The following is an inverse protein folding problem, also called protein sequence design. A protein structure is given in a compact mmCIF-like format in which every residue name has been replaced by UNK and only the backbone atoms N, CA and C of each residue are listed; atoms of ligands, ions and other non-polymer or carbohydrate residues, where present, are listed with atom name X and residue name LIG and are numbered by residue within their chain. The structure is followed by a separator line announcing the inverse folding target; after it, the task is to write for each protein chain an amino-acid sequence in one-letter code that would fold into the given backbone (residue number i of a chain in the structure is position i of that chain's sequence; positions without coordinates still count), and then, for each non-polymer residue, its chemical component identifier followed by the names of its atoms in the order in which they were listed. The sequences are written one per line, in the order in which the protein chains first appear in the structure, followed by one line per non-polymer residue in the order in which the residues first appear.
data_IF_213833731008
#
_entry.id   IF_213833731008
#
_cell.length_a   1.000
_cell.length_b   1.000
_cell.length_c   1.000
_cell.angle_alpha   90.00
_cell.angle_beta   90.00
_cell.angle_gamma   90.00
#
_symmetry.space_group_name_H-M   'P 1'
#
loop_
_entity.id
_entity.type
_entity.pdbx_description
1 polymer ?
#
# COMPACT_ATOMS: atom_id res chain seq x y z
N UNK A 1 21.41 -1.69 31.31
CA UNK A 1 20.52 -0.34 31.12
C UNK A 1 21.30 0.30 29.91
N UNK A 2 22.31 0.72 29.96
CA UNK A 2 22.54 2.35 29.37
C UNK A 2 23.02 1.79 27.82
N UNK A 3 23.64 0.64 27.54
CA UNK A 3 24.10 -0.22 26.43
C UNK A 3 22.70 -0.15 25.67
N UNK A 4 21.47 -0.74 26.88
CA UNK A 4 19.91 -1.30 26.23
C UNK A 4 19.34 0.03 25.34
N UNK A 5 19.75 1.35 26.44
CA UNK A 5 18.99 2.57 26.21
C UNK A 5 19.75 2.86 24.92
N UNK A 6 21.21 2.75 24.72
CA UNK A 6 21.84 3.89 23.48
C UNK A 6 21.50 2.94 22.29
N UNK A 7 21.29 1.72 22.44
CA UNK A 7 20.61 0.82 21.06
C UNK A 7 19.53 1.75 20.67
N UNK A 8 18.46 1.37 21.85
CA UNK A 8 17.26 1.93 21.44
C UNK A 8 17.01 3.16 20.64
N UNK A 9 17.95 4.46 21.33
CA UNK A 9 17.73 5.64 20.34
C UNK A 9 18.49 5.38 19.28
N UNK A 10 19.56 4.79 19.08
CA UNK A 10 20.38 4.50 17.90
C UNK A 10 19.16 4.17 16.82
N UNK A 11 18.32 2.42 16.83
CA UNK A 11 17.77 1.85 15.99
C UNK A 11 16.95 3.04 15.74
N UNK A 12 15.72 3.86 16.67
CA UNK A 12 14.51 4.69 16.25
C UNK A 12 15.26 5.74 15.38
N UNK A 13 16.42 6.05 15.64
CA UNK A 13 17.28 6.87 14.88
C UNK A 13 17.36 6.81 13.60
N UNK A 14 18.14 5.35 13.30
CA UNK A 14 18.20 4.98 11.84
C UNK A 14 16.97 4.18 11.53
N UNK A 15 15.87 4.06 12.20
CA UNK A 15 14.97 3.87 11.31
C UNK A 15 14.23 5.27 10.81
N UNK A 16 14.34 5.79 11.81
CA UNK A 16 13.29 6.98 10.98
C UNK A 16 13.97 8.02 10.32
N UNK A 17 15.44 8.54 10.37
CA UNK A 17 16.17 8.50 9.18
C UNK A 17 16.08 7.56 7.73
N UNK A 18 16.10 6.14 7.86
CA UNK A 18 15.85 5.80 6.39
C UNK A 18 14.33 5.92 6.36
N UNK A 19 13.37 5.77 6.64
CA UNK A 19 12.05 5.89 6.52
C UNK A 19 11.83 7.46 5.94
N UNK A 20 12.53 8.35 6.82
CA UNK A 20 12.71 10.00 5.85
C UNK A 20 13.45 9.98 4.09
N UNK A 21 14.32 9.06 3.69
CA UNK A 21 14.96 9.30 3.36
C UNK A 21 14.94 8.55 1.77
N UNK A 22 13.58 7.54 1.91
CA UNK A 22 12.93 6.71 1.44
C UNK A 22 12.02 6.99 0.48
N UNK A 23 11.01 8.19 1.86
CA UNK A 23 9.92 8.97 1.37
C UNK A 23 10.25 10.34 0.59
N UNK A 24 11.48 11.11 0.92
CA UNK A 24 11.92 11.72 -0.20
C UNK A 24 12.17 11.60 -1.01
N UNK A 25 13.25 10.75 -1.48
CA UNK A 25 13.12 9.83 -2.79
C UNK A 25 12.16 9.67 -3.71
N UNK A 26 11.13 9.06 -2.41
CA UNK A 26 10.03 8.51 -3.17
C UNK A 26 9.13 9.58 -4.16
N UNK A 27 8.75 11.05 -3.28
CA UNK A 27 8.16 11.95 -3.51
C UNK A 27 9.03 12.63 -4.79
N UNK A 28 10.44 12.81 -5.11
CA UNK A 28 11.13 13.20 -6.37
C UNK A 28 10.93 12.33 -7.47
N UNK A 29 10.80 10.88 -7.06
CA UNK A 29 10.11 10.11 -8.31
C UNK A 29 9.18 9.98 -8.65
N UNK A 30 8.18 10.54 -7.50
CA UNK A 30 7.20 11.08 -8.37
C UNK A 30 6.86 12.19 -9.06
N UNK A 31 7.38 13.21 -8.41
CA UNK A 31 7.24 14.54 -9.29
C UNK A 31 8.56 14.16 -10.87
N UNK A 32 9.18 13.86 -10.88
CA UNK A 32 9.93 13.46 -11.96
C UNK A 32 8.61 12.57 -13.31
N UNK A 33 8.54 11.63 -12.68
CA UNK A 33 7.72 10.87 -13.78
C UNK A 33 6.12 12.04 -14.12
N UNK A 34 5.45 12.75 -12.85
CA UNK A 34 4.55 13.66 -13.50
C UNK A 34 5.02 14.83 -14.20
N UNK A 35 6.06 14.91 -13.98
CA UNK A 35 6.95 16.37 -14.97
C UNK A 35 6.72 15.36 -16.57
N UNK A 36 7.84 14.42 -16.44
CA UNK A 36 7.76 13.75 -17.96
C UNK A 36 6.31 13.49 -18.52
N UNK A 37 5.50 12.52 -17.92
CA UNK A 37 4.06 12.79 -18.14
C UNK A 37 3.27 13.78 -18.69
N UNK A 38 3.38 15.27 -18.15
CA UNK A 38 2.81 16.22 -18.54
C UNK A 38 4.20 17.01 -19.70
N UNK A 39 5.39 16.83 -20.07
CA UNK A 39 5.79 17.32 -21.01
C UNK A 39 5.18 16.37 -22.08
N UNK A 40 5.15 14.88 -22.27
CA UNK A 40 4.66 14.03 -23.27
C UNK A 40 3.21 14.47 -23.77
N UNK A 41 2.76 14.57 -22.85
CA UNK A 41 1.18 15.05 -22.64
C UNK A 41 1.11 16.17 -23.65
N UNK A 42 2.11 17.20 -23.91
CA UNK A 42 2.06 18.62 -24.79
C UNK A 42 2.47 18.16 -26.16
N UNK A 43 2.98 17.23 -25.82
CA UNK A 43 3.26 17.02 -27.75
C UNK A 43 2.63 15.11 -28.49
N UNK A 44 1.25 15.12 -27.97
CA UNK A 44 0.34 14.24 -28.03
C UNK A 44 -0.70 15.14 -28.59
N UNK A 45 -1.58 14.36 -29.96
CA UNK A 45 -2.93 14.59 -30.59
C UNK A 45 -4.21 14.84 -29.08
N UNK A 46 -4.67 15.36 -29.09
CA UNK A 46 -5.65 15.95 -28.04
C UNK A 46 -6.96 14.82 -27.29
N UNK A 47 -6.78 13.55 -27.65
CA UNK A 47 -7.95 12.18 -27.75
C UNK A 47 -7.19 11.53 -26.45
N UNK A 48 -6.46 12.19 -25.88
CA UNK A 48 -6.31 10.76 -24.56
C UNK A 48 -6.50 11.25 -23.29
N UNK A 49 -6.84 12.47 -23.08
CA UNK A 49 -7.09 13.70 -21.86
C UNK A 49 -7.04 12.96 -20.39
N UNK A 50 -8.25 12.07 -20.34
CA UNK A 50 -8.60 11.47 -19.02
C UNK A 50 -7.99 10.27 -18.69
N UNK A 51 -7.10 9.72 -19.93
CA UNK A 51 -5.99 9.04 -19.45
C UNK A 51 -4.79 9.13 -18.57
N UNK A 52 -4.23 10.34 -19.04
CA UNK A 52 -3.21 10.77 -18.56
C UNK A 52 -3.67 11.26 -16.79
N UNK A 53 -4.70 12.05 -17.11
CA UNK A 53 -5.27 12.42 -14.91
C UNK A 53 -4.79 11.02 -13.74
N UNK A 54 -5.56 9.91 -14.61
CA UNK A 54 -5.26 8.49 -13.87
C UNK A 54 -3.81 8.68 -13.58
N UNK A 55 -3.03 8.75 -14.68
CA UNK A 55 -1.32 8.64 -14.70
C UNK A 55 -0.32 9.24 -14.11
N UNK A 56 -1.11 10.73 -13.90
CA UNK A 56 -0.43 11.92 -13.12
C UNK A 56 -0.66 11.33 -11.61
N UNK A 57 -1.93 10.90 -11.61
CA UNK A 57 -2.75 10.88 -9.93
C UNK A 57 -2.59 9.36 -9.47
N UNK A 58 -2.85 8.42 -9.96
CA UNK A 58 -2.54 7.12 -9.19
C UNK A 58 -1.38 6.23 -10.20
N UNK A 59 -0.98 6.75 -10.78
CA UNK A 59 0.02 5.55 -11.39
C UNK A 59 1.28 6.43 -11.09
N UNK A 60 1.49 7.62 -10.71
CA UNK A 60 2.84 7.86 -10.29
C UNK A 60 2.71 7.60 -8.62
N UNK A 61 1.12 7.88 -7.94
CA UNK A 61 1.35 7.61 -6.54
C UNK A 61 1.40 5.91 -6.29
N UNK A 62 1.00 4.94 -6.93
CA UNK A 62 1.40 3.72 -7.23
C UNK A 62 2.80 3.62 -6.70
N UNK A 63 3.66 4.21 -7.92
CA UNK A 63 5.29 3.59 -7.71
C UNK A 63 5.87 4.63 -6.75
N UNK A 64 5.33 5.52 -6.23
CA UNK A 64 5.93 6.25 -5.15
C UNK A 64 6.05 5.58 -3.83
N UNK A 65 4.48 4.58 -3.23
CA UNK A 65 4.31 3.87 -2.55
C UNK A 65 5.38 2.81 -2.84
N UNK A 66 5.30 2.22 -3.58
CA UNK A 66 6.37 1.04 -3.66
C UNK A 66 7.80 1.27 -3.43
N UNK A 67 8.08 2.45 -3.76
CA UNK A 67 9.64 2.77 -3.73
C UNK A 67 10.16 2.92 -2.38
N UNK A 68 8.38 3.47 -1.20
CA UNK A 68 8.80 3.91 0.27
C UNK A 68 8.97 2.30 1.11
N UNK A 69 7.85 1.61 0.29
CA UNK A 69 7.69 0.14 0.69
C UNK A 69 8.82 -0.66 0.23
N UNK A 70 9.31 -0.50 -0.76
CA UNK A 70 9.94 -1.36 -1.11
C UNK A 70 11.80 -2.06 -0.70
N UNK A 71 12.33 -1.22 0.61
CA UNK A 71 13.35 -1.53 1.72
C UNK A 71 12.33 -2.94 2.34
N UNK A 72 10.90 -3.09 2.49
CA UNK A 72 10.72 -3.93 3.63
C UNK A 72 10.74 -5.50 2.88
N UNK A 73 10.90 -5.41 1.41
CA UNK A 73 11.10 -6.84 0.72
C UNK A 73 11.97 -7.69 0.90
N UNK A 74 13.08 -6.92 0.75
CA UNK A 74 14.79 -7.41 1.65
C UNK A 74 14.91 -7.72 2.83
N UNK A 75 14.60 -6.95 3.74
CA UNK A 75 14.37 -6.50 5.06
C UNK A 75 13.53 -7.40 5.71
N UNK A 76 12.78 -7.64 5.35
CA UNK A 76 11.75 -8.38 6.16
C UNK A 76 11.89 -9.80 6.44
N UNK A 77 12.47 -10.45 5.20
CA UNK A 77 13.17 -12.11 5.11
C UNK A 77 13.89 -11.92 6.23
N UNK A 78 15.35 -11.17 6.23
CA UNK A 78 16.59 -10.79 6.76
C UNK A 78 16.11 -11.00 8.57
N UNK A 79 15.17 -9.28 8.64
CA UNK A 79 14.65 -9.91 9.99
C UNK A 79 14.09 -11.08 10.60
N UNK A 80 13.05 -12.17 9.69
CA UNK A 80 12.79 -12.99 10.48
C UNK A 80 13.69 -14.30 10.75
N UNK A 81 14.87 -14.47 9.33
CA UNK A 81 16.42 -14.96 9.66
C UNK A 81 16.80 -14.89 10.80
N UNK A 82 16.88 -13.79 11.09
CA UNK A 82 17.73 -13.50 12.06
C UNK A 82 16.95 -13.66 13.71
N UNK A 83 15.89 -13.20 13.78
CA UNK A 83 14.84 -13.43 14.64
C UNK A 83 14.48 -15.21 15.49
N UNK A 84 14.65 -15.91 13.95
CA UNK A 84 14.28 -17.31 14.16
C UNK A 84 15.76 -18.26 14.53
N UNK A 85 17.05 -17.55 14.24
CA UNK A 85 18.42 -17.81 15.10
C UNK A 85 18.71 -17.60 16.05
N UNK A 86 18.00 -16.34 16.41
CA UNK A 86 17.98 -16.40 18.23
C UNK A 86 17.43 -17.27 18.71
N UNK A 87 16.06 -17.13 18.39
CA UNK A 87 15.04 -17.74 18.89
C UNK A 87 15.45 -19.54 19.13
N UNK A 88 15.71 -20.05 18.04
CA UNK A 88 16.49 -21.27 17.90
C UNK A 88 18.05 -21.31 19.10
N UNK A 89 19.17 -20.13 19.51
CA UNK A 89 19.28 -20.00 20.16
C UNK A 89 19.40 -20.12 21.81
N UNK A 90 18.27 -19.70 21.84
CA UNK A 90 17.39 -19.19 23.80
C UNK A 90 16.66 -20.53 23.84
N UNK A 91 15.75 -21.05 22.94
CA UNK A 91 14.74 -22.11 23.21
C UNK A 91 15.46 -23.80 22.91
N UNK A 92 16.11 -23.33 21.41
CA UNK A 92 16.20 -24.81 20.71
C UNK A 92 15.20 -24.92 20.25
N UNK A 93 14.64 -26.24 19.86
CA UNK A 93 13.80 -26.94 18.79
C UNK A 93 12.87 -26.66 18.95
N UNK A 94 12.35 -26.49 20.57
CA UNK A 94 11.06 -25.56 21.24
C UNK A 94 10.57 -24.69 20.32
N UNK A 95 11.71 -23.81 19.90
CA UNK A 95 11.06 -22.43 19.24
C UNK A 95 10.58 -23.04 18.11
N UNK A 96 11.52 -23.83 17.05
CA UNK A 96 10.79 -23.79 15.64
C UNK A 96 9.58 -24.31 15.50
N UNK A 97 9.65 -25.56 16.58
CA UNK A 97 7.94 -26.38 16.56
C UNK A 97 6.93 -25.07 17.36
N UNK A 98 6.78 -24.36 17.76
CA UNK A 98 5.90 -23.59 18.40
C UNK A 98 6.10 -22.27 17.28
N UNK A 99 6.37 -21.92 17.11
CA UNK A 99 6.93 -20.93 15.79
C UNK A 99 5.90 -22.00 14.66
N UNK A 100 6.38 -23.13 14.26
CA UNK A 100 5.94 -23.59 13.03
C UNK A 100 4.57 -23.83 13.37
N UNK A 101 4.18 -24.29 14.66
CA UNK A 101 2.66 -24.58 14.60
C UNK A 101 2.06 -23.30 14.76
N UNK A 102 2.04 -22.88 14.95
CA UNK A 102 1.69 -21.27 15.69
C UNK A 102 1.55 -20.38 13.83
N UNK A 103 2.61 -20.37 12.97
CA UNK A 103 2.53 -19.68 11.68
C UNK A 103 1.42 -20.67 11.31
N UNK A 104 1.39 -22.02 11.01
CA UNK A 104 0.32 -22.91 10.24
C UNK A 104 -1.34 -22.20 10.66
N UNK A 105 -1.55 -22.54 11.80
CA UNK A 105 -2.55 -21.80 12.76
C UNK A 105 -3.37 -20.68 12.11
N UNK A 106 -2.28 -20.11 12.81
CA UNK A 106 -2.66 -18.11 12.72
C UNK A 106 -2.45 -17.32 11.07
N UNK A 107 -1.86 -17.85 10.45
CA UNK A 107 -1.41 -17.39 8.79
C UNK A 107 -3.18 -17.75 8.20
N UNK A 108 -3.24 -18.67 8.27
CA UNK A 108 -4.56 -19.49 6.91
C UNK A 108 -5.99 -18.09 7.63
N UNK A 109 -6.21 -17.98 8.76
CA UNK A 109 -7.21 -17.40 9.65
C UNK A 109 -7.11 -15.60 9.31
N UNK A 110 -5.57 -15.13 9.60
CA UNK A 110 -4.95 -14.03 8.85
C UNK A 110 -5.29 -13.63 7.15
N UNK A 111 -4.84 -14.67 6.36
CA UNK A 111 -5.13 -15.09 4.99
C UNK A 111 -7.04 -14.99 4.98
N UNK A 112 -7.58 -15.59 5.51
CA UNK A 112 -8.78 -15.88 5.16
C UNK A 112 -9.85 -14.21 5.42
N UNK A 113 -9.21 -13.52 6.51
CA UNK A 113 -9.88 -12.07 7.49
C UNK A 113 -9.05 -11.15 6.26
N UNK A 114 -8.17 -11.44 5.53
CA UNK A 114 -7.58 -10.44 5.03
C UNK A 114 -8.31 -10.71 3.40
N UNK A 115 -8.76 -11.71 3.17
CA UNK A 115 -9.11 -12.12 1.63
C UNK A 115 -10.74 -11.42 1.73
N UNK A 116 -11.52 -11.56 2.75
CA UNK A 116 -13.30 -11.07 2.99
C UNK A 116 -12.84 -9.51 3.00
N UNK A 117 -11.60 -8.73 3.59
CA UNK A 117 -11.25 -7.24 3.67
C UNK A 117 -11.28 -6.60 2.71
N UNK A 118 -10.09 -7.58 1.81
CA UNK A 118 -10.05 -6.72 -0.14
C UNK A 118 -11.35 -7.41 -0.45
N UNK A 119 -12.65 -8.29 -0.65
CA UNK A 119 -13.61 -8.44 -1.02
C UNK A 119 -14.99 -6.81 -0.52
N UNK A 120 -14.47 -6.79 0.97
CA UNK A 120 -15.06 -5.76 0.91
C UNK A 120 -14.77 -4.33 0.79
N UNK A 121 -13.26 -4.17 0.52
CA UNK A 121 -12.76 -2.49 0.06
C UNK A 121 -13.24 -2.46 -1.59
N UNK A 122 -13.78 -3.60 -2.23
CA UNK A 122 -14.50 -3.64 -3.52
C UNK A 122 -15.95 -2.86 -3.48
N UNK A 123 -16.53 -3.29 -2.38
CA UNK A 123 -18.07 -2.70 -2.24
C UNK A 123 -17.80 -1.62 -1.64
N UNK A 124 -16.74 -1.26 -0.86
CA UNK A 124 -16.82 0.24 -0.50
C UNK A 124 -16.63 1.18 -2.03
N UNK A 125 -15.83 0.91 -2.60
CA UNK A 125 -15.20 1.88 -3.90
C UNK A 125 -16.80 1.83 -4.43
N UNK A 126 -17.28 0.25 -4.92
CA UNK A 126 -18.39 0.46 -5.73
C UNK A 126 -19.92 1.63 -5.42
N UNK A 127 -19.64 1.69 -3.70
CA UNK A 127 -20.68 3.02 -3.58
C UNK A 127 -20.45 3.98 -3.80
N UNK A 128 -18.83 4.27 -2.78
CA UNK A 128 -18.32 5.35 -3.05
C UNK A 128 -18.27 5.78 -4.10
N UNK A 129 -18.18 5.47 -5.79
CA UNK A 129 -18.30 6.14 -6.73
C UNK A 129 -19.84 6.50 -7.38
N UNK A 130 -21.04 5.69 -7.08
CA UNK A 130 -21.72 5.92 -7.02
C UNK A 130 -22.63 6.82 -6.44
N UNK A 131 -22.33 7.14 -5.39
CA UNK A 131 -22.14 8.60 -3.96
C UNK A 131 -21.35 9.52 -4.95
N UNK A 132 -20.43 9.29 -5.52
CA UNK A 132 -19.59 10.92 -6.26
C UNK A 132 -20.36 11.13 -7.44
N UNK A 133 -20.96 9.95 -8.29
CA UNK A 133 -21.38 10.23 -9.64
C UNK A 133 -22.36 11.02 -8.77
N UNK A 134 -23.65 10.78 -8.57
CA UNK A 134 -24.79 11.47 -7.81
C UNK A 134 -24.54 12.69 -7.62
N UNK A 135 -23.47 13.33 -6.79
CA UNK A 135 -22.92 14.46 -6.31
C UNK A 135 -22.68 15.28 -7.28
N UNK A 136 -21.43 14.59 -8.23
CA UNK A 136 -21.44 15.38 -9.88
C UNK A 136 -22.54 15.41 -10.73
N UNK A 137 -23.86 15.19 -10.58
CA UNK A 137 -24.87 15.38 -10.80
C UNK A 137 -25.63 16.38 -10.61
N UNK A 138 -25.67 16.38 -9.31
CA UNK A 138 -26.63 17.61 -8.59
C UNK A 138 -25.84 18.20 -8.95
N UNK A 139 -24.32 18.99 -8.49
CA UNK A 139 -23.40 20.14 -9.02
C UNK A 139 -23.29 20.46 -10.08
N UNK A 140 -23.54 19.70 -11.45
CA UNK A 140 -23.64 20.30 -12.91
C UNK A 140 -25.21 20.82 -12.72
N UNK A 141 -26.26 20.02 -11.95
CA UNK A 141 -27.65 20.35 -12.38
C UNK A 141 -28.00 21.96 -11.44
N UNK A 142 -27.13 22.27 -11.05
CA UNK A 142 -27.61 23.28 -9.06
C UNK A 142 -28.51 24.23 -9.67
N UNK A 143 -28.47 25.08 -10.74
CA UNK A 143 -29.94 26.02 -11.20
C UNK A 143 -30.59 25.59 -11.14
N UNK A 144 -30.79 24.54 -11.78
CA UNK A 144 -32.23 24.06 -11.72
C UNK A 144 -32.77 23.30 -10.80
N UNK A 145 -32.12 22.48 -9.80
CA UNK A 145 -32.21 22.12 -8.52
C UNK A 145 -33.02 23.25 -7.76
N UNK A 146 -32.20 24.20 -7.34
CA UNK A 146 -32.52 25.38 -6.47
C UNK A 146 -33.46 26.46 -7.27
N UNK A 147 -33.99 26.42 -8.47
CA UNK A 147 -35.00 27.11 -8.56
C UNK A 147 -36.42 26.10 -8.38
N UNK A 148 -36.21 24.89 -8.69
CA UNK A 148 -37.22 23.87 -7.93
C UNK A 148 -37.42 23.45 -6.95
N UNK A 149 -36.38 24.21 -6.26
CA UNK A 149 -36.99 23.59 -4.63
C UNK A 149 -36.79 22.20 -4.45
N UNK A 150 -35.79 21.53 -5.53
CA UNK A 150 -35.65 19.93 -5.25
C UNK A 150 -34.60 19.21 -4.23
N UNK A 151 -33.80 20.46 -3.86
CA UNK A 151 -32.61 20.05 -2.64
C UNK A 151 -32.90 18.92 -1.80
N UNK A 152 -33.97 18.96 -1.06
CA UNK A 152 -34.15 17.78 0.33
C UNK A 152 -34.39 16.71 -0.94
N UNK A 153 -35.02 16.54 -2.18
CA UNK A 153 -34.92 14.85 -2.66
C UNK A 153 -33.67 14.50 -3.06
N UNK A 154 -32.67 15.48 -3.75
CA UNK A 154 -31.46 14.85 -4.41
C UNK A 154 -30.41 14.65 -2.59
N UNK A 155 -30.65 15.23 -1.76
CA UNK A 155 -29.87 15.05 -0.67
C UNK A 155 -30.13 13.73 -0.30
N UNK A 156 -31.79 13.52 0.12
CA UNK A 156 -32.35 12.18 0.58
C UNK A 156 -31.58 11.39 -0.07
N UNK A 157 -31.79 11.05 -1.64
CA UNK A 157 -31.16 10.57 -2.39
C UNK A 157 -29.49 9.78 -2.02
N UNK A 158 -28.76 10.67 -2.09
CA UNK A 158 -27.26 10.61 -1.64
C UNK A 158 -27.49 10.18 -0.23
N UNK A 159 -28.41 10.27 0.61
CA UNK A 159 -27.98 10.11 1.89
C UNK A 159 -28.35 8.73 1.90
N UNK A 160 -29.17 8.29 1.13
CA UNK A 160 -29.24 6.65 1.28
C UNK A 160 -28.11 5.67 0.59
N UNK A 161 -27.52 6.31 -0.35
CA UNK A 161 -26.25 6.15 -0.80
C UNK A 161 -25.19 6.02 0.07
N UNK A 162 -25.33 7.02 0.70
CA UNK A 162 -24.20 7.16 2.06
C UNK A 162 -24.35 6.03 3.18
N UNK A 163 -25.66 5.65 3.13
CA UNK A 163 -26.01 4.68 4.54
C UNK A 163 -24.83 3.34 4.03
N UNK A 164 -25.46 2.95 2.76
CA UNK A 164 -25.37 1.63 2.39
C UNK A 164 -23.72 1.65 1.83
N UNK A 165 -22.62 2.62 1.60
CA UNK A 165 -21.41 3.12 1.44
C UNK A 165 -20.83 2.77 3.32
N UNK A 166 -21.42 4.08 4.16
CA UNK A 166 -21.12 3.44 5.91
C UNK A 166 -21.14 2.54 6.31
N UNK A 167 -22.23 1.79 5.76
CA UNK A 167 -22.64 -0.55 6.45
C UNK A 167 -21.31 -0.82 6.36
N UNK A 168 -20.71 -0.89 4.72
CA UNK A 168 -19.83 -1.69 4.26
C UNK A 168 -18.42 -1.08 4.87
N UNK A 169 -17.81 0.43 5.04
CA UNK A 169 -16.94 1.12 5.96
C UNK A 169 -16.65 0.54 7.22
N UNK A 170 -18.04 0.58 8.32
CA UNK A 170 -18.01 0.15 9.76
C UNK A 170 -17.89 -1.59 9.68
N UNK A 171 -18.46 -2.12 8.45
CA UNK A 171 -17.50 -3.59 8.58
C UNK A 171 -16.08 -3.47 8.24
N UNK A 172 -15.74 -3.02 7.42
CA UNK A 172 -14.45 -2.61 6.86
C UNK A 172 -13.27 -2.48 8.46
N UNK A 173 -13.72 -1.45 9.22
CA UNK A 173 -13.38 -1.41 10.46
C UNK A 173 -13.58 -2.28 11.14
N UNK A 174 -14.13 -2.94 11.36
CA UNK A 174 -14.97 -4.44 11.76
C UNK A 174 -13.34 -5.75 11.82
N UNK A 175 -13.22 -5.47 10.58
CA UNK A 175 -11.71 -6.74 9.66
C UNK A 175 -10.63 -5.88 10.88
N UNK A 176 -10.66 -4.43 10.44
CA UNK A 176 -9.28 -3.98 11.40
C UNK A 176 -8.57 -4.21 12.42
N UNK A 177 -10.23 -3.86 13.15
CA UNK A 177 -10.30 -4.78 14.87
C UNK A 177 -9.52 -6.26 14.81
N UNK A 178 -10.52 -7.50 13.99
CA UNK A 178 -10.14 -8.33 14.15
C UNK A 178 -8.62 -8.38 13.70
N UNK A 179 -8.17 -8.26 12.62
CA UNK A 179 -6.72 -8.48 12.25
C UNK A 179 -5.73 -7.78 13.11
N UNK A 180 -6.07 -6.95 13.75
CA UNK A 180 -5.38 -6.40 15.03
C UNK A 180 -5.66 -7.18 15.82
N UNK A 181 -6.52 -7.95 16.28
CA UNK A 181 -6.51 -8.55 17.76
C UNK A 181 -5.91 -9.71 17.63
N UNK A 182 -6.09 -10.32 16.74
CA UNK A 182 -5.43 -12.00 16.04
C UNK A 182 -4.03 -11.67 15.96
N UNK A 183 -3.32 -10.50 15.27
CA UNK A 183 -2.05 -10.39 15.35
C UNK A 183 -0.96 -10.31 16.57
N UNK A 184 -2.10 -9.38 17.62
CA UNK A 184 -0.78 -9.41 18.92
C UNK A 184 -1.77 -10.40 19.91
N UNK A 185 -2.87 -11.11 19.83
CA UNK A 185 -2.98 -12.45 20.70
C UNK A 185 -2.21 -13.31 19.83
N UNK A 186 -1.75 -13.55 18.80
CA UNK A 186 -0.82 -14.52 17.85
C UNK A 186 0.44 -15.07 18.68
N UNK A 187 1.15 -13.56 18.82
CA UNK A 187 2.25 -13.69 19.88
C UNK A 187 2.20 -13.92 21.00
N UNK A 188 1.27 -13.78 21.88
CA UNK A 188 0.88 -14.72 23.48
C UNK A 188 0.46 -16.01 22.86
N UNK A 189 0.27 -16.31 22.04
CA UNK A 189 -0.35 -17.78 21.53
C UNK A 189 1.05 -18.74 21.25
N UNK A 190 1.84 -17.76 20.46
CA UNK A 190 3.23 -18.28 20.42
C UNK A 190 4.00 -18.61 21.21
N UNK A 191 4.23 -17.64 22.20
CA UNK A 191 5.14 -17.69 23.42
C UNK A 191 4.52 -18.90 24.29
N UNK A 192 3.51 -19.18 24.23
CA UNK A 192 3.02 -20.02 25.47
C UNK A 192 2.50 -20.82 25.02
N UNK A 193 2.55 -21.57 23.72
CA UNK A 193 2.78 -23.07 23.29
C UNK A 193 4.17 -23.30 23.13
N UNK A 194 4.98 -22.59 22.80
CA UNK A 194 6.15 -22.80 22.99
C UNK A 194 7.16 -22.91 24.33
N UNK A 195 6.81 -22.30 25.39
CA UNK A 195 6.99 -22.60 26.25
C UNK A 195 6.75 -23.96 27.10
N UNK A 196 5.14 -24.15 26.83
CA UNK A 196 4.61 -25.41 26.66
C UNK A 196 5.27 -26.69 26.22
N UNK A 197 5.70 -26.44 24.57
CA UNK A 197 6.27 -27.60 23.94
C UNK A 197 7.89 -27.96 24.72
N UNK A 198 8.46 -26.73 25.58
CA UNK A 198 9.72 -26.55 25.91
C UNK A 198 9.80 -27.36 27.24
N UNK A 199 8.56 -27.02 28.31
CA UNK A 199 8.26 -27.93 29.21
C UNK A 199 8.07 -29.61 29.37
N UNK A 200 7.66 -29.74 27.65
CA UNK A 200 7.29 -31.12 27.58
C UNK A 200 8.54 -31.97 27.28
N UNK A 201 9.18 -31.41 26.53
CA UNK A 201 10.39 -32.18 25.69
C UNK A 201 11.76 -31.77 25.82
N UNK A 202 12.07 -30.73 27.05
CA UNK A 202 13.70 -30.12 27.48
C UNK A 202 13.52 -30.57 28.48
N UNK A 203 14.46 -31.16 29.29
CA UNK A 203 14.73 -31.58 30.82
C UNK A 203 15.36 -30.12 31.56
N UNK A 204 15.94 -29.37 30.60
CA UNK A 204 16.84 -27.93 31.00
C UNK A 204 15.56 -27.01 31.74
N UNK A 205 16.58 -26.84 32.99
CA UNK A 205 15.30 -25.49 33.45
C UNK A 205 15.14 -24.12 32.97
N UNK A 206 13.96 -24.45 32.45
CA UNK A 206 13.52 -22.75 32.14
C UNK A 206 13.75 -21.66 32.85
N UNK A 207 14.83 -20.66 32.56
CA UNK A 207 15.28 -19.37 33.02
C UNK A 207 13.82 -18.30 32.92
N UNK A 208 13.72 -17.66 34.13
CA UNK A 208 13.21 -16.23 33.78
C UNK A 208 13.25 -15.43 32.72
N UNK A 209 14.73 -15.73 32.07
CA UNK A 209 15.63 -14.43 31.04
C UNK A 209 15.36 -14.90 30.04
N UNK A 210 15.19 -16.59 30.12
CA UNK A 210 14.73 -17.50 28.22
C UNK A 210 13.33 -16.76 28.05
N UNK A 211 12.34 -16.96 28.84
CA UNK A 211 11.16 -16.73 28.65
C UNK A 211 11.11 -15.04 28.04
N UNK A 212 11.26 -14.50 28.86
CA UNK A 212 10.99 -13.07 28.68
C UNK A 212 11.85 -12.76 27.44
N UNK A 213 13.16 -13.21 26.61
CA UNK A 213 13.77 -12.89 25.72
C UNK A 213 13.16 -13.57 24.58
N UNK A 214 12.85 -14.89 24.40
CA UNK A 214 11.50 -15.32 23.60
C UNK A 214 10.06 -14.60 23.47
N UNK A 215 9.79 -13.74 24.61
CA UNK A 215 8.12 -13.42 24.29
C UNK A 215 8.59 -12.07 23.45
N UNK A 216 9.75 -11.27 23.97
CA UNK A 216 10.40 -10.08 22.90
C UNK A 216 10.78 -10.46 21.49
N UNK A 217 11.83 -11.65 21.33
CA UNK A 217 11.49 -12.01 19.91
C UNK A 217 10.32 -12.35 18.97
N UNK A 218 9.46 -12.98 19.42
CA UNK A 218 8.02 -13.22 19.07
C UNK A 218 7.31 -11.85 19.40
N UNK A 219 7.36 -11.17 19.95
CA UNK A 219 6.72 -9.57 19.47
C UNK A 219 7.37 -8.90 18.35
N UNK A 220 8.84 -9.22 18.17
CA UNK A 220 9.48 -8.46 17.04
C UNK A 220 8.59 -9.31 15.96
N UNK A 221 7.96 -10.44 15.76
CA UNK A 221 7.93 -11.23 14.74
C UNK A 221 6.54 -10.25 13.99
N UNK A 222 5.96 -9.98 14.79
CA UNK A 222 4.37 -9.39 14.16
C UNK A 222 4.55 -8.41 13.55
N UNK A 223 5.30 -7.37 13.68
CA UNK A 223 4.88 -6.07 12.24
C UNK A 223 5.73 -6.60 11.15
N UNK A 224 6.38 -7.35 11.05
CA UNK A 224 7.01 -8.30 9.50
C UNK A 224 5.36 -9.09 8.81
N UNK A 225 5.20 -9.91 9.58
CA UNK A 225 4.05 -10.84 9.69
C UNK A 225 2.69 -9.63 9.02
N UNK A 226 2.37 -8.71 9.48
CA UNK A 226 1.20 -7.12 9.08
C UNK A 226 1.87 -7.06 7.85
N UNK A 227 2.60 -6.43 7.82
CA UNK A 227 3.26 -5.64 6.84
C UNK A 227 3.33 -6.22 5.24
N UNK A 228 3.53 -7.85 5.70
CA UNK A 228 4.34 -9.06 4.81
C UNK A 228 3.35 -9.01 3.72
N UNK A 229 1.98 -8.63 3.70
CA UNK A 229 0.65 -9.28 2.77
C UNK A 229 -0.17 -7.85 2.43
N UNK A 230 0.40 -6.88 2.93
CA UNK A 230 0.48 -5.30 2.55
C UNK A 230 0.95 -5.02 1.28
N UNK A 231 2.51 -5.48 1.05
CA UNK A 231 3.58 -5.15 0.19
C UNK A 231 3.23 -5.90 -0.97
N UNK A 232 2.63 -6.60 -1.03
CA UNK A 232 2.13 -7.47 -2.33
C UNK A 232 1.30 -7.02 -3.20
N UNK A 233 0.13 -6.50 -2.58
CA UNK A 233 -0.69 -5.38 -3.62
C UNK A 233 0.29 -4.16 -4.10
N UNK A 234 1.35 -3.62 -3.19
CA UNK A 234 1.41 -2.16 -3.61
C UNK A 234 2.71 -2.84 -5.03
N UNK A 235 3.04 -3.89 -4.59
CA UNK A 235 4.29 -3.60 -6.06
C UNK A 235 3.72 -4.42 -7.09
N UNK A 236 2.27 -5.28 -6.82
CA UNK A 236 1.66 -5.52 -8.12
C UNK A 236 1.16 -4.17 -8.67
N UNK A 237 0.60 -3.61 -8.03
CA UNK A 237 -0.36 -1.84 -8.61
C UNK A 237 0.90 -1.07 -9.31
N UNK A 238 1.88 -1.11 -8.27
CA UNK A 238 3.42 -0.47 -9.07
C UNK A 238 3.73 -0.92 -10.21
N UNK A 239 4.07 -1.78 -10.73
CA UNK A 239 4.52 -3.19 -11.85
C UNK A 239 3.63 -2.28 -12.74
N UNK A 240 2.04 -2.78 -12.59
CA UNK A 240 0.92 -2.02 -13.80
C UNK A 240 1.06 -0.82 -13.71
N UNK A 241 1.37 0.19 -13.00
CA UNK A 241 1.54 1.47 -13.23
C UNK A 241 2.52 1.60 -13.87
N UNK A 242 3.66 1.10 -13.85
CA UNK A 242 5.20 1.58 -14.67
C UNK A 242 5.03 1.19 -15.95
N UNK A 243 3.97 -0.07 -16.61
CA UNK A 243 3.66 -0.65 -17.52
C UNK A 243 2.85 0.58 -18.00
N UNK A 244 1.41 1.19 -17.60
CA UNK A 244 1.16 2.10 -18.11
C UNK A 244 1.64 3.20 -18.80
N UNK A 245 2.24 3.95 -17.76
CA UNK A 245 3.46 5.00 -17.84
C UNK A 245 4.75 4.76 -19.08
N UNK A 246 5.19 3.75 -19.08
CA UNK A 246 5.99 3.24 -19.92
C UNK A 246 5.36 3.46 -21.65
N UNK A 247 3.72 2.72 -21.70
CA UNK A 247 3.09 2.54 -22.74
C UNK A 247 2.84 3.36 -23.48
N UNK A 248 2.31 4.52 -22.27
CA UNK A 248 1.96 6.16 -22.36
C UNK A 248 3.32 6.73 -22.93
N UNK A 249 4.45 6.72 -22.34
CA UNK A 249 5.43 7.22 -23.25
C UNK A 249 6.21 7.24 -24.39
N UNK A 250 5.88 6.00 -24.59
CA UNK A 250 6.24 5.53 -25.91
C UNK A 250 5.06 5.60 -27.04
N UNK A 251 3.86 6.21 -26.96
CA UNK A 251 2.42 6.50 -27.75
C UNK A 251 3.67 7.29 -28.81
N UNK A 252 3.36 7.88 -30.11
CA UNK A 252 3.78 8.28 -31.62
C UNK A 252 3.31 9.77 -30.92
N UNK A 253 4.51 11.01 -31.25
CA UNK A 253 4.48 12.11 -31.06
C UNK A 253 3.88 12.91 -32.12
N UNK A 254 3.04 13.77 -32.11
CA UNK A 254 2.91 14.63 -33.21
C UNK A 254 3.72 15.49 -34.02
N UNK A 255 4.88 14.82 -35.28
CA UNK A 255 5.71 15.10 -36.07
C UNK A 255 5.47 16.90 -36.07
N UNK A 256 5.91 17.95 -35.37
CA UNK A 256 5.75 19.25 -35.78
C UNK A 256 6.53 19.29 -37.19
N UNK A 257 5.62 19.93 -38.23
CA UNK A 257 6.29 20.39 -39.20
C UNK A 257 7.53 21.06 -39.46
N UNK A 258 8.52 21.08 -39.51
CA UNK A 258 9.59 21.81 -39.50
C UNK A 258 9.34 23.27 -40.48
N UNK A 259 8.59 24.10 -40.29
CA UNK A 259 8.44 25.24 -41.44
C UNK A 259 10.09 25.62 -41.79
N UNK A 260 11.12 24.68 -42.44
CA UNK A 260 12.26 24.93 -42.82
C UNK A 260 11.94 24.64 -44.40
N UNK A 261 10.93 24.50 -44.87
CA UNK A 261 10.80 24.19 -46.18
C UNK A 261 9.75 25.20 -47.00
N UNK A 262 9.54 26.74 -46.46
CA UNK A 262 9.25 27.55 -47.43
C UNK A 262 10.26 28.60 -48.45
N UNK A 263 11.23 27.73 -48.21
CA UNK A 263 12.57 28.67 -49.63
C UNK A 263 12.39 28.74 -51.17
N UNK A 264 10.91 27.35 -51.08
CA UNK A 264 10.20 27.24 -52.47
C UNK A 264 9.02 28.26 -52.64
N UNK A 265 8.85 28.80 -52.02
CA UNK A 265 7.94 30.14 -52.15
C UNK A 265 8.17 31.26 -53.79
N UNK A 266 9.45 31.60 -53.22
CA UNK A 266 10.36 32.68 -54.31
C UNK A 266 10.36 32.00 -55.84
N UNK A 267 10.79 30.46 -55.91
CA UNK A 267 10.40 29.53 -57.17
C UNK A 267 9.18 28.97 -57.66
N UNK A 268 8.21 29.43 -56.61
CA UNK A 268 7.15 29.69 -56.92
C UNK A 268 6.27 30.98 -58.02
N UNK A 269 6.79 32.03 -57.01
CA UNK A 269 6.11 33.31 -57.91
C UNK A 269 7.18 33.61 -59.04
N UNK A 270 8.26 33.34 -59.27
CA UNK A 270 9.26 33.67 -60.55
C UNK A 270 9.13 32.72 -61.56
N UNK A 271 8.10 31.38 -61.42
CA UNK A 271 7.52 31.03 -62.58
C UNK A 271 7.22 31.48 -63.73
N UNK A 272 7.20 31.79 -65.17
CA UNK A 272 6.78 32.84 -65.93
C UNK A 272 5.80 32.02 -66.58
#
# INVERSE_FOLDING_TARGET
AVIVFISSIAQGSFSQASTHILNVEGIRLKTALQVMVYTKMLRLSSDEKSSVINLVSDDTNNIMSCFSIGNYVWAIPLKITILMCLLYSSLGVSAVIGAGITIAVITPLLFYIGKQMSANSKHISEWCDERLRQTNEVLQGIKLIKICAWEDKFIEKIETTRDIEQKYLNKDSIYWGIMTLLTHISSIIVTLVTLCIFAVLQDTQLTASNIFSALALFNQLTVPLFIFPITIPIIISAKISTKRIEDFLNSPEVEFVKYTDVENIEDFLNSP
#
